data_IF_818797544778
#
_entry.id   IF_818797544778
#
_cell.length_a   1.000
_cell.length_b   1.000
_cell.length_c   1.000
_cell.angle_alpha   90.00
_cell.angle_beta   90.00
_cell.angle_gamma   90.00
#
_symmetry.space_group_name_H-M   'P 1'
#
loop_
_entity.id
_entity.type
_entity.pdbx_description
1 polymer ?
#
# COMPACT_ATOMS: atom_id res chain seq x y z
N UNK A 1 -32.85 -12.77 11.74
CA UNK A 1 -32.28 -12.10 10.93
C UNK A 1 -31.60 -10.87 11.86
N UNK A 2 -30.61 -11.11 12.70
CA UNK A 2 -29.97 -9.75 13.79
C UNK A 2 -28.82 -9.41 13.03
N UNK A 3 -29.50 -7.89 13.08
CA UNK A 3 -28.39 -7.03 12.45
C UNK A 3 -27.31 -6.66 13.56
N UNK A 4 -26.51 -7.50 14.00
CA UNK A 4 -25.35 -7.19 14.83
C UNK A 4 -24.85 -5.57 14.21
N UNK A 5 -25.14 -4.79 15.06
CA UNK A 5 -24.19 -3.62 15.13
C UNK A 5 -23.18 -3.59 15.79
N UNK A 6 -21.50 -3.96 15.41
CA UNK A 6 -20.38 -4.13 15.75
C UNK A 6 -20.16 -3.26 16.28
N UNK A 7 -19.96 -2.64 17.78
CA UNK A 7 -19.21 -1.56 18.36
C UNK A 7 -18.00 -1.52 18.17
N UNK A 8 -16.87 -1.61 17.24
CA UNK A 8 -16.10 -1.51 16.76
C UNK A 8 -15.51 -0.30 17.66
N UNK A 9 -14.75 -0.43 18.94
CA UNK A 9 -14.22 0.71 19.65
C UNK A 9 -13.42 1.79 18.92
N UNK A 10 -13.65 3.27 19.11
CA UNK A 10 -12.82 3.98 18.87
C UNK A 10 -11.23 4.15 18.89
N UNK A 11 -10.95 3.45 17.93
CA UNK A 11 -10.02 2.79 17.04
C UNK A 11 -9.60 4.46 16.63
N UNK A 12 -8.76 5.06 17.06
CA UNK A 12 -8.03 6.43 16.32
C UNK A 12 -8.68 6.47 14.66
N UNK A 13 -9.67 7.19 14.29
CA UNK A 13 -9.91 7.02 12.40
C UNK A 13 -8.59 7.08 11.60
N UNK A 14 -8.15 5.76 11.54
CA UNK A 14 -7.61 5.31 10.50
C UNK A 14 -8.48 5.58 9.09
N UNK A 15 -8.33 6.74 8.28
CA UNK A 15 -9.02 7.03 7.62
C UNK A 15 -8.71 5.42 5.90
N UNK A 16 -9.55 5.19 5.77
CA UNK A 16 -9.79 4.18 4.56
C UNK A 16 -8.76 3.99 3.81
N UNK A 17 -7.96 5.30 3.30
CA UNK A 17 -7.11 5.02 2.37
C UNK A 17 -5.47 4.97 3.27
N UNK A 18 -5.24 4.78 4.30
CA UNK A 18 -4.28 4.85 5.11
C UNK A 18 -4.28 3.48 5.53
N UNK A 19 -5.69 2.60 5.13
CA UNK A 19 -5.13 1.35 5.68
C UNK A 19 -5.04 0.23 4.60
N UNK A 20 -5.45 0.86 3.56
CA UNK A 20 -5.34 0.93 1.75
C UNK A 20 -3.43 0.84 1.67
N UNK A 21 -3.21 2.13 1.74
CA UNK A 21 -1.77 2.00 1.95
C UNK A 21 -0.90 1.37 2.93
N UNK A 22 -1.21 0.85 3.74
CA UNK A 22 -0.70 -0.18 4.60
C UNK A 22 -0.60 -1.55 4.01
N UNK A 23 -1.49 -2.08 3.52
CA UNK A 23 -2.04 -2.85 2.42
C UNK A 23 -1.12 -2.95 1.46
N UNK A 24 -0.84 -2.32 0.84
CA UNK A 24 0.10 -2.23 -0.12
C UNK A 24 1.20 -2.33 0.22
N UNK A 25 1.99 -1.32 1.41
CA UNK A 25 3.22 -1.78 2.35
C UNK A 25 3.82 -3.06 2.29
N UNK A 26 2.42 -3.60 2.85
CA UNK A 26 3.07 -5.15 3.39
C UNK A 26 3.17 -6.03 2.24
N UNK A 27 1.82 -6.26 1.37
CA UNK A 27 1.99 -6.93 -0.46
C UNK A 27 3.48 -6.30 -0.98
N UNK A 28 3.79 -5.21 -1.16
CA UNK A 28 5.43 -4.58 -1.58
C UNK A 28 6.52 -5.59 -1.17
N UNK A 29 6.65 -5.36 0.81
CA UNK A 29 7.24 -6.21 1.47
C UNK A 29 7.48 -7.88 1.23
N UNK A 30 5.96 -8.66 1.20
CA UNK A 30 5.85 -9.49 0.83
C UNK A 30 6.76 -9.96 -0.56
N UNK A 31 5.79 -9.22 -1.64
CA UNK A 31 6.83 -9.46 -3.14
C UNK A 31 8.29 -9.40 -2.84
N UNK A 32 9.17 -8.44 -1.73
CA UNK A 32 10.41 -8.53 -1.88
C UNK A 32 10.77 -9.42 -1.26
N UNK A 33 10.77 -10.55 -0.38
CA UNK A 33 11.23 -11.51 0.34
C UNK A 33 10.36 -12.71 -0.62
N UNK A 34 9.70 -13.18 -1.43
CA UNK A 34 9.46 -13.60 -2.28
C UNK A 34 10.70 -13.81 -3.26
N UNK A 35 10.62 -12.57 -3.97
CA UNK A 35 11.91 -12.10 -4.86
C UNK A 35 13.44 -12.74 -4.38
N UNK A 36 13.70 -12.39 -3.12
CA UNK A 36 14.61 -12.71 -2.83
C UNK A 36 15.00 -14.41 -2.12
N UNK A 37 13.77 -14.55 -2.08
CA UNK A 37 13.91 -16.18 -2.07
C UNK A 37 13.65 -16.98 -3.20
N UNK A 38 13.58 -16.67 -4.53
CA UNK A 38 12.66 -17.50 -4.91
C UNK A 38 14.42 -16.61 -6.96
N UNK A 39 14.74 -15.54 -6.25
CA UNK A 39 16.04 -14.92 -7.12
C UNK A 39 15.24 -14.48 -8.69
N UNK A 40 14.20 -13.93 -8.03
CA UNK A 40 13.04 -13.47 -9.49
C UNK A 40 13.21 -11.69 -9.32
N UNK A 41 13.81 -10.95 -10.26
CA UNK A 41 13.10 -9.43 -10.11
C UNK A 41 12.16 -9.09 -10.09
N UNK A 42 12.06 -8.19 -8.57
CA UNK A 42 10.64 -7.79 -8.49
C UNK A 42 10.21 -6.64 -9.27
N UNK A 43 10.93 -6.33 -10.55
CA UNK A 43 10.52 -5.63 -11.79
C UNK A 43 9.52 -6.75 -12.60
N UNK A 44 9.63 -7.73 -12.73
CA UNK A 44 8.56 -8.59 -13.26
C UNK A 44 7.23 -8.61 -12.87
N UNK A 45 6.73 -7.88 -11.76
CA UNK A 45 5.56 -8.15 -11.12
C UNK A 45 4.89 -6.82 -11.12
N UNK A 46 3.48 -7.45 -11.97
CA UNK A 46 2.18 -6.16 -11.37
C UNK A 46 1.75 -6.25 -9.94
N UNK A 47 1.52 -4.92 -9.03
CA UNK A 47 0.72 -4.93 -8.06
C UNK A 47 -0.55 -3.93 -8.04
N UNK A 48 -1.57 -4.75 -7.26
CA UNK A 48 -2.81 -4.06 -7.82
C UNK A 48 -3.34 -3.70 -6.29
N UNK A 49 -4.15 -2.26 -6.16
CA UNK A 49 -4.61 -1.93 -5.14
C UNK A 49 -6.23 -1.47 -6.11
N UNK A 50 -7.44 -1.66 -5.10
CA UNK A 50 -8.37 -1.38 -5.35
C UNK A 50 -9.10 0.21 -5.09
N UNK A 51 -7.70 0.68 -4.03
CA UNK A 51 -7.96 2.39 -4.44
C UNK A 51 -6.90 2.90 -4.82
N UNK A 52 -8.00 4.01 -5.68
CA UNK A 52 -7.50 5.05 -6.68
C UNK A 52 -6.59 6.12 -6.01
N UNK A 53 -6.89 6.69 -4.47
CA UNK A 53 -6.15 7.27 -3.75
C UNK A 53 -4.77 6.75 -3.35
N UNK A 54 -4.49 5.31 -2.88
CA UNK A 54 -3.14 4.78 -2.68
C UNK A 54 -2.36 4.68 -3.64
N UNK A 55 -3.17 4.25 -5.27
CA UNK A 55 -2.68 4.43 -6.41
C UNK A 55 -1.66 6.13 -6.68
N UNK A 56 -2.85 6.80 -6.26
CA UNK A 56 -2.54 8.40 -6.76
C UNK A 56 -1.11 8.78 -5.73
N UNK A 57 -1.05 8.45 -4.66
CA UNK A 57 -0.05 8.54 -3.63
C UNK A 57 1.21 7.87 -3.91
N UNK A 58 1.08 6.76 -4.74
CA UNK A 58 2.05 5.67 -5.36
C UNK A 58 2.89 6.47 -6.24
N UNK A 59 1.88 7.00 -7.15
CA UNK A 59 2.32 7.59 -8.55
C UNK A 59 3.05 9.01 -8.98
N UNK A 60 2.29 9.91 -7.36
CA UNK A 60 2.68 10.87 -7.31
C UNK A 60 4.18 11.13 -6.37
N UNK A 61 4.60 12.28 -6.34
CA UNK A 61 5.94 12.58 -5.87
C UNK A 61 5.74 12.12 -4.05
N UNK A 62 6.37 11.35 -3.27
CA UNK A 62 6.44 11.43 -1.99
C UNK A 62 5.95 12.58 -1.47
N UNK A 63 7.16 13.29 -1.47
CA UNK A 63 7.32 14.69 -0.47
C UNK A 63 6.09 15.68 -0.69
N UNK A 64 5.39 15.29 -1.38
CA UNK A 64 3.33 16.46 -1.60
C UNK A 64 3.32 16.17 -0.60
N UNK A 65 3.48 14.62 -0.01
CA UNK A 65 2.57 14.45 1.10
C UNK A 65 2.44 14.54 2.29
N UNK A 66 1.83 14.15 3.50
CA UNK A 66 2.12 14.20 5.07
C UNK A 66 2.80 13.21 5.11
N UNK A 67 4.02 12.98 6.33
CA UNK A 67 4.76 12.42 6.70
C UNK A 67 4.60 11.21 6.55
N UNK A 68 2.97 10.86 7.15
CA UNK A 68 2.63 9.13 7.21
C UNK A 68 2.96 8.49 5.71
N UNK A 69 2.48 9.31 4.66
CA UNK A 69 1.81 8.68 3.31
C UNK A 69 3.38 8.84 3.06
N UNK A 70 4.00 10.09 3.23
CA UNK A 70 5.43 10.36 2.19
C UNK A 70 6.20 8.53 2.75
N UNK A 71 6.17 8.67 4.00
CA UNK A 71 7.32 7.85 4.58
C UNK A 71 6.93 6.04 3.60
N UNK A 72 5.84 5.87 3.63
CA UNK A 72 5.40 5.13 3.65
C UNK A 72 5.35 4.63 1.72
N UNK A 73 5.15 5.43 0.95
CA UNK A 73 4.85 5.75 -0.16
C UNK A 73 6.79 5.63 -0.65
N UNK A 74 7.72 6.64 0.00
CA UNK A 74 9.00 5.92 -0.39
C UNK A 74 9.51 4.79 -0.27
N UNK A 75 8.78 4.30 0.81
CA UNK A 75 9.35 2.63 1.42
C UNK A 75 8.75 1.50 0.21
N UNK A 76 7.62 1.67 -0.23
CA UNK A 76 6.69 1.39 -1.63
C UNK A 76 7.81 1.31 -2.24
N UNK A 77 8.59 2.71 -3.31
CA UNK A 77 9.09 2.89 -4.36
C UNK A 77 10.44 2.99 -4.16
N UNK A 78 11.11 2.16 -3.00
CA UNK A 78 12.20 1.33 -3.13
C UNK A 78 12.61 0.20 -3.78
N UNK A 79 11.30 -0.75 -3.34
CA UNK A 79 11.31 -2.03 -3.68
C UNK A 79 10.06 -2.14 -5.07
N UNK A 80 9.97 -1.09 -5.98
CA UNK A 80 8.94 -1.40 -6.85
C UNK A 80 8.99 -0.02 -7.66
N UNK A 81 8.48 0.35 -9.02
CA UNK A 81 7.92 1.20 -9.46
C UNK A 81 6.35 1.53 -9.73
N UNK A 82 6.54 3.04 -9.86
CA UNK A 82 5.14 3.43 -10.07
C UNK A 82 4.43 2.29 -11.31
N UNK A 83 4.57 2.62 -12.11
CA UNK A 83 4.64 2.12 -13.22
C UNK A 83 4.15 0.48 -13.10
N UNK A 84 4.65 -0.57 -12.13
CA UNK A 84 4.15 -1.62 -11.45
C UNK A 84 2.82 -1.60 -11.11
N UNK A 85 2.31 -0.24 -10.70
CA UNK A 85 1.07 -0.57 -9.48
C UNK A 85 -0.27 0.32 -10.77
N UNK A 86 -1.13 -0.99 -10.18
CA UNK A 86 -2.42 -0.81 -11.32
C UNK A 86 -3.75 -1.15 -10.29
N UNK A 87 -4.92 -0.60 -10.90
CA UNK A 87 -6.03 -0.29 -10.33
C UNK A 87 -7.49 -1.50 -10.85
#
# INVERSE_FOLDING_TARGET
>A
MFCSRNILAQIKKVTLPRLELLASLMGTRLLKYFCEEVDIQPSAATLWTDSKITLSWIRSDPNKWKTFVCNRTTEILQYTSPAQWRY
#
